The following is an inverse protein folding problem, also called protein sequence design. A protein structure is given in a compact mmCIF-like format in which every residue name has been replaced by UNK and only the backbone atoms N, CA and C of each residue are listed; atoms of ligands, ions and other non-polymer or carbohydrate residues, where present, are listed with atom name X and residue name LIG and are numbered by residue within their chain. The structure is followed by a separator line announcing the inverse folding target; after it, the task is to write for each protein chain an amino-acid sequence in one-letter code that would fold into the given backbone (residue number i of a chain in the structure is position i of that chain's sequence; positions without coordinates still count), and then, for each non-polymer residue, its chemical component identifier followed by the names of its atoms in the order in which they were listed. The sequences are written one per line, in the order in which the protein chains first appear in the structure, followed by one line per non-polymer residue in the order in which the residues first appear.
data_IF_420271882348
#
_entry.id   IF_420271882348
#
_cell.length_a   1.000
_cell.length_b   1.000
_cell.length_c   1.000
_cell.angle_alpha   90.00
_cell.angle_beta   90.00
_cell.angle_gamma   90.00
#
_symmetry.space_group_name_H-M   'P 1'
#
loop_
_entity.id
_entity.type
_entity.pdbx_description
1 polymer ?
#
# COMPACT_ATOMS: atom_id res chain seq x y z
N UNK A 1 -11.97 -24.94 13.99
CA UNK A 1 -12.51 -23.70 12.97
C UNK A 1 -11.62 -23.16 12.31
N UNK A 2 -11.74 -23.45 10.87
CA UNK A 2 -10.86 -23.12 10.07
C UNK A 2 -11.29 -21.61 9.59
N UNK A 3 -10.21 -20.93 9.49
CA UNK A 3 -9.99 -19.43 9.33
C UNK A 3 -11.04 -19.01 7.50
N UNK A 4 -11.78 -18.28 7.87
CA UNK A 4 -12.35 -17.96 6.69
C UNK A 4 -11.71 -17.12 5.65
N UNK A 5 -11.07 -17.41 4.44
CA UNK A 5 -10.32 -16.74 3.46
C UNK A 5 -11.45 -15.83 2.70
N UNK A 6 -11.70 -14.57 2.99
CA UNK A 6 -12.82 -13.59 2.29
C UNK A 6 -11.52 -12.23 1.58
N UNK A 7 -11.08 -13.36 -0.05
CA UNK A 7 -10.73 -12.08 -0.24
C UNK A 7 -12.15 -11.57 -1.07
N UNK A 8 -11.93 -10.11 -0.31
CA UNK A 8 -13.20 -9.58 -0.60
C UNK A 8 -14.06 -9.16 -2.11
N UNK A 9 -14.88 -9.21 -2.63
CA UNK A 9 -15.63 -9.03 -3.59
C UNK A 9 -15.00 -7.68 -4.24
N UNK A 10 -14.52 -7.64 -5.19
CA UNK A 10 -13.62 -6.33 -5.86
C UNK A 10 -12.70 -6.11 -5.26
N UNK A 11 -11.73 -7.12 -4.83
CA UNK A 11 -10.22 -6.89 -4.39
C UNK A 11 -9.61 -6.11 -5.67
N UNK A 12 -8.34 -5.66 -5.49
CA UNK A 12 -7.19 -5.29 -6.14
C UNK A 12 -6.57 -6.36 -6.63
N UNK A 13 -6.65 -8.18 -6.10
CA UNK A 13 -6.47 -8.73 -6.25
C UNK A 13 -5.12 -9.22 -5.49
N UNK A 14 -3.92 -10.06 -7.19
CA UNK A 14 -2.74 -9.97 -6.83
C UNK A 14 -1.63 -8.98 -6.25
N UNK A 15 -1.03 -8.84 -5.40
CA UNK A 15 -0.34 -7.10 -5.63
C UNK A 15 1.33 -7.64 -4.87
N UNK A 16 2.37 -6.92 -5.24
CA UNK A 16 3.65 -7.11 -4.98
C UNK A 16 4.34 -5.75 -4.20
N UNK A 17 4.66 -6.13 -3.26
CA UNK A 17 5.54 -4.79 -2.69
C UNK A 17 6.60 -4.37 -3.75
N UNK A 18 7.20 -3.05 -3.52
CA UNK A 18 8.56 -2.53 -4.09
C UNK A 18 9.03 -1.74 -3.37
N UNK A 19 10.22 -1.84 -3.78
CA UNK A 19 11.01 -0.94 -2.85
C UNK A 19 12.17 0.02 -3.69
N UNK A 20 11.65 1.46 -3.04
CA UNK A 20 12.54 2.46 -3.37
C UNK A 20 13.69 3.10 -2.79
N UNK A 21 14.96 2.90 -3.11
CA UNK A 21 16.26 2.96 -2.46
C UNK A 21 16.45 4.71 -2.81
N UNK A 22 16.60 5.58 -1.62
CA UNK A 22 17.03 6.80 -1.38
C UNK A 22 18.67 6.78 -0.90
N UNK A 23 19.54 7.95 -1.67
CA UNK A 23 20.72 7.68 -1.26
C UNK A 23 21.00 9.66 -0.79
N UNK A 24 20.25 10.32 -0.80
CA UNK A 24 19.69 11.65 -0.58
C UNK A 24 20.13 11.55 1.34
N UNK A 25 20.43 11.99 1.89
CA UNK A 25 20.46 12.30 3.97
C UNK A 25 19.15 12.33 3.75
N UNK A 26 18.54 11.36 4.90
CA UNK A 26 16.85 12.55 5.76
C UNK A 26 17.43 13.09 7.14
N UNK A 27 17.24 14.11 7.35
CA UNK A 27 17.63 14.52 8.80
C UNK A 27 16.12 15.29 9.17
N UNK A 28 15.99 14.46 10.45
CA UNK A 28 15.00 14.03 11.66
C UNK A 28 14.85 15.38 12.25
N UNK A 29 13.95 15.18 13.22
CA UNK A 29 13.62 16.26 13.75
C UNK A 29 14.56 15.94 15.38
N UNK A 30 14.95 15.49 15.46
CA UNK A 30 15.62 15.20 16.83
C UNK A 30 17.41 15.55 16.39
N UNK A 31 17.64 15.89 15.08
CA UNK A 31 18.75 16.34 14.68
C UNK A 31 19.78 15.40 14.17
N UNK A 32 19.17 13.61 14.40
CA UNK A 32 20.05 12.99 13.88
C UNK A 32 19.99 12.95 11.78
N UNK A 33 20.81 11.98 11.43
CA UNK A 33 20.58 11.80 9.93
C UNK A 33 20.34 10.49 9.59
N UNK A 34 19.99 10.05 8.48
CA UNK A 34 20.22 8.73 7.91
C UNK A 34 20.53 9.20 6.72
N UNK A 35 21.62 8.19 6.32
CA UNK A 35 22.29 8.89 5.01
C UNK A 35 22.05 8.07 4.12
N UNK A 36 21.09 6.61 3.95
CA UNK A 36 20.38 6.17 2.51
C UNK A 36 19.26 5.50 3.20
N UNK A 37 18.45 5.17 2.91
CA UNK A 37 17.40 4.55 3.24
C UNK A 37 16.04 3.95 2.31
N UNK A 38 16.12 2.84 2.55
CA UNK A 38 14.84 2.00 1.31
C UNK A 38 13.34 2.08 2.16
N UNK A 39 13.10 2.39 1.32
CA UNK A 39 10.98 2.66 1.41
C UNK A 39 10.49 1.12 0.56
N UNK A 40 10.09 0.59 1.57
CA UNK A 40 8.59 -0.59 0.79
C UNK A 40 7.62 0.01 0.67
N UNK A 41 6.81 -0.23 -0.58
CA UNK A 41 5.70 0.36 -0.92
C UNK A 41 4.62 -0.56 -1.65
N UNK A 42 3.36 -0.42 -1.71
CA UNK A 42 2.36 -1.11 -2.77
C UNK A 42 1.69 0.26 -3.40
N UNK A 43 1.24 0.16 -4.46
CA UNK A 43 0.33 0.44 -5.40
C UNK A 43 -0.39 0.14 -6.18
N UNK A 44 -1.95 0.71 -6.11
CA UNK A 44 -3.46 0.50 -6.45
C UNK A 44 -3.92 1.29 -7.34
N UNK A 45 -4.48 1.05 -8.22
CA UNK A 45 -5.31 1.76 -9.68
C UNK A 45 -4.07 2.34 -10.38
N UNK A 46 -4.64 3.34 -10.94
CA UNK A 46 -3.33 4.03 -11.81
C UNK A 46 -3.37 5.62 -11.76
N UNK A 47 -1.94 5.88 -11.74
CA UNK A 47 -2.05 7.30 -11.61
C UNK A 47 -2.60 7.65 -13.54
N UNK A 48 -2.99 8.92 -12.93
CA UNK A 48 -3.54 9.67 -14.13
C UNK A 48 -2.24 10.97 -14.63
N UNK A 49 -2.26 11.14 -15.75
CA UNK A 49 -1.76 12.14 -16.65
C UNK A 49 -1.22 13.40 -15.69
N UNK A 50 -1.82 14.03 -15.35
CA UNK A 50 -2.20 15.12 -14.34
C UNK A 50 -1.59 14.82 -13.10
N UNK A 51 -1.20 13.51 -12.16
CA UNK A 51 -1.00 13.18 -11.14
C UNK A 51 -1.68 13.74 -10.26
N UNK A 52 -3.14 14.00 -10.59
CA UNK A 52 -4.11 14.78 -9.28
C UNK A 52 -4.87 13.65 -8.59
N UNK A 53 -4.48 12.18 -8.52
CA UNK A 53 -5.75 11.29 -8.21
C UNK A 53 -4.62 10.48 -6.88
N UNK A 54 -3.96 11.04 -6.90
CA UNK A 54 -3.16 10.30 -5.86
C UNK A 54 -3.20 10.25 -3.89
N UNK A 55 -3.57 9.21 -3.84
CA UNK A 55 -3.86 9.39 -2.22
C UNK A 55 -3.00 8.31 -1.52
N UNK A 56 -2.66 8.64 -0.33
CA UNK A 56 -1.33 8.61 0.58
C UNK A 56 -2.65 7.40 1.67
N UNK A 57 -2.41 5.93 1.87
CA UNK A 57 -2.80 5.79 3.04
C UNK A 57 -1.86 5.44 3.93
N UNK A 58 -1.76 6.19 5.03
CA UNK A 58 -1.49 6.30 6.47
C UNK A 58 -1.46 4.96 7.47
N UNK A 59 -0.45 3.70 7.44
CA UNK A 59 -1.03 2.62 8.28
C UNK A 59 -0.55 3.26 9.57
N UNK A 60 -1.99 2.05 11.09
CA UNK A 60 -2.29 2.45 12.24
C UNK A 60 0.08 1.58 12.59
N UNK A 61 0.59 1.68 14.11
CA UNK A 61 1.70 1.81 14.46
C UNK A 61 2.55 0.14 13.69
N UNK A 62 1.41 -0.80 14.21
CA UNK A 62 1.34 -2.46 13.91
C UNK A 62 1.21 -2.89 12.35
N UNK A 63 0.47 -1.98 11.45
CA UNK A 63 0.02 -2.10 10.14
C UNK A 63 1.19 -2.12 8.89
N UNK A 64 1.17 -2.38 7.81
CA UNK A 64 2.15 -2.06 6.94
C UNK A 64 1.99 -1.76 5.60
N UNK A 65 2.44 -1.47 4.70
CA UNK A 65 2.44 -1.26 2.97
C UNK A 65 1.30 -2.45 2.57
N UNK A 66 0.94 -3.19 2.91
CA UNK A 66 0.27 -4.12 1.87
C UNK A 66 -0.88 -4.09 2.58
N UNK A 67 -2.26 -2.61 1.53
CA UNK A 67 -3.02 -2.18 2.48
C UNK A 67 -4.37 -2.97 2.03
N UNK A 68 -4.53 -3.47 0.44
CA UNK A 68 -5.13 -4.59 -0.23
C UNK A 68 -4.17 -4.82 -1.09
N UNK A 69 -5.71 -6.10 -1.53
CA UNK A 69 -5.09 -7.14 -2.49
C UNK A 69 -4.37 -8.30 -1.57
N UNK A 70 -3.97 -9.35 -2.15
CA UNK A 70 -3.24 -10.41 -1.91
C UNK A 70 -2.18 -10.97 -2.12
N UNK A 71 -1.13 -11.69 -1.67
CA UNK A 71 0.21 -11.94 -2.18
C UNK A 71 -0.19 -12.95 -3.11
N UNK A 72 0.78 -13.40 -4.23
CA UNK A 72 0.12 -14.35 -5.33
C UNK A 72 0.73 -16.14 -4.78
N UNK A 73 2.08 -15.76 -4.18
CA UNK A 73 2.83 -17.06 -3.42
C UNK A 73 1.95 -17.18 -1.92
N UNK A 74 1.21 -16.37 -1.02
CA UNK A 74 0.52 -16.40 -0.20
C UNK A 74 -0.76 -15.64 -0.08
N UNK A 75 -1.92 -16.07 -1.16
CA UNK A 75 -3.54 -15.45 -0.93
C UNK A 75 -3.78 -15.48 0.22
N UNK A 76 -3.85 -16.21 1.24
CA UNK A 76 -4.05 -15.67 2.52
C UNK A 76 -3.64 -14.57 3.49
N UNK A 77 -2.50 -14.14 2.58
CA UNK A 77 -2.13 -12.68 3.24
C UNK A 77 -2.83 -11.77 2.33
N UNK A 78 -3.87 -11.09 3.46
CA UNK A 78 -4.83 -9.97 2.35
C UNK A 78 -4.60 -8.81 3.21
N UNK A 79 -4.20 -7.81 2.33
CA UNK A 79 -4.59 -6.16 2.74
C UNK A 79 -5.12 -6.10 3.96
N UNK A 80 -4.34 -5.06 4.87
CA UNK A 80 -5.25 -4.86 5.95
C UNK A 80 -7.05 -4.03 6.02
N UNK A 81 -6.81 -3.30 5.03
CA UNK A 81 -7.85 -2.65 4.30
C UNK A 81 -8.68 -2.88 2.83
N UNK A 82 -8.42 -4.33 2.38
CA UNK A 82 -8.67 -4.99 1.32
C UNK A 82 -10.31 -4.78 1.09
N UNK A 83 -11.33 -4.42 2.07
CA UNK A 83 -12.59 -3.91 2.49
C UNK A 83 -12.82 -2.79 1.71
N UNK A 84 -11.51 -1.80 2.08
CA UNK A 84 -12.20 -0.31 2.17
C UNK A 84 -11.75 -0.01 0.47
N UNK A 85 -10.64 -0.36 -0.06
CA UNK A 85 -10.11 -0.76 -1.09
C UNK A 85 -9.63 -1.26 -2.23
N UNK A 86 -10.37 -0.70 -3.66
CA UNK A 86 -10.56 -1.26 -4.82
C UNK A 86 -11.40 -0.85 -5.56
N UNK A 87 -11.94 -1.85 -6.88
CA UNK A 87 -12.75 -1.65 -7.92
C UNK A 87 -14.29 -1.17 -7.30
N UNK A 88 -14.40 0.01 -7.16
CA UNK A 88 -16.01 0.40 -6.54
C UNK A 88 -15.99 0.30 -5.20
N UNK A 89 -14.88 0.22 -4.15
CA UNK A 89 -15.22 0.70 -3.04
C UNK A 89 -15.22 1.72 -2.72
N UNK A 90 -15.31 2.21 -1.05
CA UNK A 90 -15.15 3.85 -0.37
C UNK A 90 -13.69 4.25 -1.12
N UNK A 91 -12.96 3.56 -0.97
CA UNK A 91 -11.74 4.37 -1.76
C UNK A 91 -11.44 3.55 -3.17
N UNK A 92 -12.21 4.14 -4.13
CA UNK A 92 -12.05 3.41 -5.41
C UNK A 92 -11.14 3.18 -6.61
N UNK A 93 -9.98 2.25 -6.58
CA UNK A 93 -9.04 2.32 -7.58
C UNK A 93 -9.63 2.30 -8.85
N UNK A 94 -10.32 2.31 -9.39
CA UNK A 94 -10.96 2.89 -11.03
C UNK A 94 -10.92 4.54 -10.98
N UNK A 95 -10.86 5.47 -9.82
CA UNK A 95 -10.33 6.52 -9.91
C UNK A 95 -9.52 7.18 -9.38
N UNK A 96 -8.99 6.60 -8.10
CA UNK A 96 -7.88 7.36 -6.92
C UNK A 96 -6.59 6.02 -7.69
N UNK A 97 -5.00 6.48 -7.54
CA UNK A 97 -3.62 6.14 -7.76
C UNK A 97 -3.72 6.10 -6.00
N UNK A 98 -3.58 4.50 -5.21
CA UNK A 98 -4.01 4.44 -4.07
C UNK A 98 -1.92 4.15 -3.30
N UNK A 99 -1.65 4.57 -2.51
CA UNK A 99 -0.05 4.36 -2.18
C UNK A 99 -0.43 4.03 -1.01
N UNK A 100 0.65 2.56 -0.51
CA UNK A 100 0.47 2.23 0.61
C UNK A 100 2.29 1.85 1.26
N UNK A 101 2.71 2.54 2.16
CA UNK A 101 4.05 2.61 2.33
C UNK A 101 4.57 1.99 3.76
N UNK A 102 5.26 1.14 3.84
CA UNK A 102 5.93 1.21 5.37
C UNK A 102 6.77 2.74 5.85
N UNK A 103 6.28 3.47 6.61
CA UNK A 103 6.88 4.41 7.49
C UNK A 103 7.92 4.62 8.18
#
# INVERSE_FOLDING_TARGET
MAPRNHIEPRSVGAVRPQMLSFTEPLRFRSGAVLNSYDLVYETYGTLNAAKSNAVLACHALNAAHHVAGYYADDPENVGWWDNMIGPGKPVDTEKFFVVGVNN
#
